data_IF_426410971585
#
_entry.id   IF_426410971585
#
_cell.length_a   1.000
_cell.length_b   1.000
_cell.length_c   1.000
_cell.angle_alpha   90.00
_cell.angle_beta   90.00
_cell.angle_gamma   90.00
#
_symmetry.space_group_name_H-M   'P 1'
#
loop_
_entity.id
_entity.type
_entity.pdbx_description
1 polymer ?
#
# COMPACT_ATOMS: atom_id res chain seq x y z
N UNK A 1 -21.44 3.92 -3.73
CA UNK A 1 -20.16 3.38 -3.09
C UNK A 1 -19.56 4.31 -2.15
N UNK A 2 -18.87 3.50 -1.36
CA UNK A 2 -18.46 3.89 -0.18
C UNK A 2 -17.12 4.49 -0.24
N UNK A 3 -16.74 6.23 -0.50
CA UNK A 3 -14.99 6.10 -0.54
C UNK A 3 -14.03 5.90 0.38
N UNK A 4 -14.69 5.71 1.68
CA UNK A 4 -14.36 5.44 3.07
C UNK A 4 -13.63 3.97 3.24
N UNK A 5 -14.78 2.92 2.49
CA UNK A 5 -13.98 1.61 2.46
C UNK A 5 -13.15 1.60 1.69
N UNK A 6 -13.20 2.32 0.57
CA UNK A 6 -11.78 2.11 -0.52
C UNK A 6 -10.77 2.81 0.04
N UNK A 7 -10.66 3.61 0.83
CA UNK A 7 -9.42 4.39 1.83
C UNK A 7 -8.89 3.14 2.13
N UNK A 8 -9.51 2.59 3.45
CA UNK A 8 -9.24 2.46 4.20
C UNK A 8 -8.88 0.45 3.66
N UNK A 9 -9.35 0.12 2.80
CA UNK A 9 -8.80 -0.98 2.22
C UNK A 9 -7.77 -0.37 1.51
N UNK A 10 -7.37 0.53 0.66
CA UNK A 10 -5.75 0.95 0.06
C UNK A 10 -4.78 1.13 1.19
N UNK A 11 -5.35 1.76 2.87
CA UNK A 11 -4.07 1.73 3.28
C UNK A 11 -3.91 0.59 4.19
N UNK A 12 -4.73 -0.64 3.86
CA UNK A 12 -4.72 -2.07 4.81
C UNK A 12 -3.89 -2.49 3.87
N UNK A 13 -3.73 -2.43 2.46
CA UNK A 13 -2.89 -3.26 1.44
C UNK A 13 -1.80 -2.69 1.52
N UNK A 14 -1.24 -1.44 1.72
CA UNK A 14 -0.11 -0.48 1.57
C UNK A 14 0.54 -1.42 3.55
N UNK A 15 -0.23 -1.21 4.22
CA UNK A 15 0.69 -1.78 5.36
C UNK A 15 0.88 -3.57 5.55
N UNK A 16 -0.09 -3.88 4.53
CA UNK A 16 0.50 -5.46 4.54
C UNK A 16 1.62 -5.50 3.91
N UNK A 17 1.34 -4.53 2.76
CA UNK A 17 2.79 -4.67 1.75
C UNK A 17 4.34 -4.66 2.24
N UNK A 18 4.12 -3.20 3.58
CA UNK A 18 5.33 -2.89 4.23
C UNK A 18 5.43 -4.23 5.12
N UNK A 19 4.45 -4.80 5.81
CA UNK A 19 5.00 -5.81 6.64
C UNK A 19 5.65 -7.12 5.72
N UNK A 20 5.32 -7.21 4.50
CA UNK A 20 5.93 -8.40 4.18
C UNK A 20 7.52 -8.23 3.66
N UNK A 21 7.43 -6.72 2.96
CA UNK A 21 9.19 -6.29 2.72
C UNK A 21 9.80 -6.16 3.77
N UNK A 22 9.50 -6.46 5.19
CA UNK A 22 10.04 -6.14 6.23
C UNK A 22 10.40 -7.31 6.67
N UNK A 23 9.66 -8.27 5.93
CA UNK A 23 9.94 -10.07 6.16
C UNK A 23 10.72 -10.71 5.13
N UNK A 24 10.70 -9.90 3.99
CA UNK A 24 11.27 -10.46 2.79
C UNK A 24 12.46 -11.05 3.16
N UNK A 25 12.70 -12.07 2.67
CA UNK A 25 14.08 -13.17 2.59
C UNK A 25 15.38 -12.75 1.73
N UNK A 26 15.27 -11.85 1.08
CA UNK A 26 15.98 -11.10 -0.16
C UNK A 26 16.25 -9.98 -0.66
N UNK A 27 16.53 -9.45 -1.46
CA UNK A 27 16.37 -8.10 -1.72
C UNK A 27 15.64 -7.89 -2.79
N UNK A 28 15.75 -8.88 -3.86
CA UNK A 28 14.61 -8.71 -5.15
C UNK A 28 13.13 -8.72 -4.25
N UNK A 29 12.70 -9.56 -3.40
CA UNK A 29 11.35 -9.40 -2.68
C UNK A 29 11.41 -8.43 -2.14
N UNK A 30 12.35 -8.09 -1.11
CA UNK A 30 11.60 -6.48 -0.52
C UNK A 30 11.27 -5.73 -1.47
N UNK A 31 11.96 -5.24 -2.55
CA UNK A 31 12.20 -4.17 -3.43
C UNK A 31 10.51 -4.60 -3.86
N UNK A 32 10.36 -5.87 -4.31
CA UNK A 32 8.78 -6.04 -4.83
C UNK A 32 7.94 -5.47 -3.66
N UNK A 33 7.87 -5.78 -2.75
CA UNK A 33 6.78 -5.77 -1.68
C UNK A 33 6.76 -3.95 -1.38
N UNK A 34 7.96 -3.14 -1.63
CA UNK A 34 8.61 -2.16 -1.47
C UNK A 34 7.36 -1.25 -1.79
N UNK A 35 7.80 -1.47 -3.30
CA UNK A 35 6.97 -0.96 -4.28
C UNK A 35 5.54 -1.31 -4.55
N UNK A 36 4.91 -2.43 -3.91
CA UNK A 36 3.43 -2.63 -4.09
C UNK A 36 2.96 -1.75 -3.16
N UNK A 37 3.66 -1.46 -1.69
CA UNK A 37 3.45 -0.39 -1.01
C UNK A 37 3.39 0.82 -1.35
N UNK A 38 4.32 1.60 -2.41
CA UNK A 38 4.58 3.28 -2.63
C UNK A 38 3.49 2.99 -3.91
N UNK A 39 2.87 2.30 -4.34
CA UNK A 39 1.96 2.21 -5.39
C UNK A 39 0.56 2.28 -4.32
N UNK A 40 0.42 1.90 -3.63
CA UNK A 40 -0.54 1.51 -2.69
C UNK A 40 -1.08 2.97 -2.17
N UNK A 41 0.77 3.50 -1.85
CA UNK A 41 0.65 4.85 -0.95
C UNK A 41 0.20 5.86 -1.62
N UNK A 42 0.65 5.86 -3.08
CA UNK A 42 0.24 7.21 -4.02
C UNK A 42 -1.09 7.14 -4.30
N UNK A 43 -1.66 6.04 -4.55
CA UNK A 43 -3.28 5.84 -4.80
C UNK A 43 -3.78 6.40 -3.47
N UNK A 44 -3.47 6.27 -2.59
CA UNK A 44 -4.36 6.38 -0.82
C UNK A 44 -3.98 8.02 -1.17
N UNK A 45 -3.00 8.40 -1.44
CA UNK A 45 -2.91 9.89 -1.34
C UNK A 45 -3.58 10.68 -2.28
N UNK A 46 -4.00 9.93 -3.53
CA UNK A 46 -4.83 10.48 -4.49
C UNK A 46 -6.24 10.26 -4.00
N UNK A 47 -6.87 9.19 -3.84
CA UNK A 47 -8.00 9.45 -3.02
C UNK A 47 -8.82 9.89 -2.12
N UNK A 48 -7.03 10.74 -1.07
CA UNK A 48 -7.43 11.94 0.14
C UNK A 48 -7.43 13.17 -0.71
N UNK A 49 -7.28 13.11 -1.96
CA UNK A 49 -7.16 14.44 -2.45
C UNK A 49 -8.55 15.31 -3.37
N UNK A 50 -8.99 13.64 -3.36
CA UNK A 50 -10.39 14.01 -4.67
C UNK A 50 -11.85 13.74 -3.36
N UNK A 51 -11.62 14.97 -2.87
CA UNK A 51 -13.08 15.38 -1.88
C UNK A 51 -14.18 15.76 -2.68
#
# INVERSE_FOLDING_TARGET
MNRSAEVEWVRRQAEIMREKAGKAQNDKERDFYAREADNYAARLARLEKEK
#
